data_IF_907753200387
#
_entry.id   IF_907753200387
#
_cell.length_a   1.000
_cell.length_b   1.000
_cell.length_c   1.000
_cell.angle_alpha   90.00
_cell.angle_beta   90.00
_cell.angle_gamma   90.00
#
_symmetry.space_group_name_H-M   'P 1'
#
loop_
_entity.id
_entity.type
_entity.pdbx_description
1 polymer ?
#
# COMPACT_ATOMS: atom_id res chain seq x y z
N UNK A 1 -8.09 5.20 -22.53
CA UNK A 1 -7.15 5.05 -22.34
C UNK A 1 -6.88 4.75 -21.14
N UNK A 2 -6.36 3.90 -20.52
CA UNK A 2 -6.23 3.63 -19.28
C UNK A 2 -5.07 4.41 -18.30
N UNK A 3 -5.94 5.29 -17.41
CA UNK A 3 -5.11 6.30 -16.58
C UNK A 3 -4.36 5.21 -15.56
N UNK A 4 -3.09 4.94 -15.51
CA UNK A 4 -2.00 4.85 -13.90
C UNK A 4 -2.12 5.61 -13.21
N UNK A 5 -2.95 5.50 -12.21
CA UNK A 5 -3.46 6.47 -11.04
C UNK A 5 -3.27 5.98 -9.44
N UNK A 6 -3.23 6.54 -8.53
CA UNK A 6 -3.73 6.61 -7.14
C UNK A 6 -5.13 6.56 -6.98
N UNK A 7 -5.94 5.24 -6.79
CA UNK A 7 -7.23 5.04 -6.87
C UNK A 7 -7.88 5.57 -5.06
N UNK A 8 -6.74 5.58 -4.51
CA UNK A 8 -7.07 5.38 -2.70
C UNK A 8 -5.66 5.77 -2.02
N UNK A 9 -5.81 7.07 -1.02
CA UNK A 9 -4.78 6.69 -0.10
C UNK A 9 -5.66 6.44 1.67
N UNK A 10 -4.69 5.33 2.15
CA UNK A 10 -4.63 4.78 3.46
C UNK A 10 -4.02 4.99 4.32
N UNK A 11 -4.30 5.75 5.32
CA UNK A 11 -3.12 5.90 6.65
C UNK A 11 -4.40 5.35 8.13
N UNK A 12 -3.32 4.72 9.05
CA UNK A 12 -3.23 5.12 10.37
C UNK A 12 -2.58 5.28 11.16
N UNK A 13 -2.61 6.12 12.24
CA UNK A 13 -1.96 6.24 13.53
C UNK A 13 -0.78 5.18 14.39
N UNK A 14 -1.71 4.28 14.42
CA UNK A 14 -1.24 2.95 15.06
C UNK A 14 -1.24 1.29 14.42
N UNK A 15 -0.91 -0.10 14.98
CA UNK A 15 -0.48 -0.90 14.15
C UNK A 15 -1.85 -1.34 14.44
N UNK A 16 -3.19 -1.30 15.38
CA UNK A 16 -4.27 -1.93 15.50
C UNK A 16 -5.27 -1.13 15.17
N UNK A 17 -5.12 0.03 14.97
CA UNK A 17 -6.01 0.97 14.46
C UNK A 17 -6.47 0.72 13.18
N UNK A 18 -7.79 1.12 13.08
CA UNK A 18 -8.18 0.56 11.34
C UNK A 18 -7.49 2.15 10.55
N UNK A 19 -7.57 1.28 9.26
CA UNK A 19 -7.01 2.61 8.28
C UNK A 19 -8.21 3.31 8.08
N UNK A 20 -8.08 4.57 7.11
CA UNK A 20 -9.47 5.91 7.02
C UNK A 20 -8.38 6.24 5.58
N UNK A 21 -9.38 6.90 4.62
CA UNK A 21 -8.82 7.60 3.60
C UNK A 21 -8.70 8.81 3.67
N UNK A 22 -7.68 9.54 2.90
CA UNK A 22 -7.78 10.26 2.98
C UNK A 22 -7.52 11.07 1.64
N UNK A 23 -7.71 12.36 1.02
CA UNK A 23 -7.01 12.64 -0.41
C UNK A 23 -6.07 12.90 -0.95
N UNK A 24 -5.03 13.81 0.56
CA UNK A 24 -3.70 13.81 -0.20
C UNK A 24 -2.91 13.04 0.96
N UNK A 25 -1.24 12.87 1.15
CA UNK A 25 -0.67 12.57 1.83
C UNK A 25 0.66 12.93 1.55
N UNK A 26 1.20 13.34 2.53
CA UNK A 26 2.92 13.89 2.49
C UNK A 26 3.91 12.73 2.75
N UNK A 27 4.54 12.79 1.65
CA UNK A 27 5.67 11.17 1.50
C UNK A 27 6.89 12.03 2.07
N UNK A 28 7.58 11.07 2.87
CA UNK A 28 8.75 12.05 3.65
C UNK A 28 10.09 10.75 3.57
N UNK A 29 10.81 11.47 2.70
CA UNK A 29 12.11 10.52 2.10
C UNK A 29 12.54 9.56 3.58
N UNK A 30 12.88 8.56 3.73
CA UNK A 30 13.74 7.71 4.23
C UNK A 30 12.63 7.48 5.61
N UNK A 31 11.45 7.46 5.84
CA UNK A 31 10.53 7.72 6.74
C UNK A 31 9.38 6.96 6.98
N UNK A 32 8.56 7.39 5.90
CA UNK A 32 7.34 7.32 5.13
C UNK A 32 6.10 8.33 5.20
N UNK A 33 4.79 7.70 5.29
CA UNK A 33 3.89 9.14 4.99
C UNK A 33 3.24 9.35 6.33
N UNK A 34 3.36 10.95 6.10
CA UNK A 34 3.06 11.34 7.85
C UNK A 34 1.39 11.31 8.47
N UNK A 35 1.48 10.88 9.45
CA UNK A 35 0.32 10.40 9.92
C UNK A 35 0.26 8.85 9.87
N UNK A 36 0.67 8.34 9.20
CA UNK A 36 0.87 7.14 9.08
C UNK A 36 1.41 6.13 10.68
N UNK A 37 1.32 5.06 10.73
CA UNK A 37 2.14 4.23 11.89
C UNK A 37 3.86 4.12 11.68
N UNK A 38 3.71 3.78 10.13
CA UNK A 38 5.21 3.62 10.02
C UNK A 38 5.96 4.74 10.02
N UNK A 39 5.50 5.75 9.82
CA UNK A 39 5.79 7.05 9.70
C UNK A 39 6.33 7.47 11.30
N UNK A 40 5.63 7.36 12.18
CA UNK A 40 5.02 7.64 13.83
C UNK A 40 6.42 6.43 14.35
N UNK A 41 6.54 5.37 13.88
CA UNK A 41 7.24 3.99 14.55
C UNK A 41 6.52 3.42 15.13
N UNK A 42 5.24 3.31 14.84
CA UNK A 42 3.86 2.63 15.67
C UNK A 42 3.47 1.44 15.04
N UNK A 43 4.13 1.09 13.86
CA UNK A 43 3.54 -0.26 12.92
C UNK A 43 3.88 -1.24 13.28
N UNK A 44 3.03 -2.52 13.15
CA UNK A 44 3.47 -3.56 13.24
C UNK A 44 4.79 -4.30 13.17
N UNK A 45 5.38 -3.88 11.86
CA UNK A 45 6.74 -4.29 11.58
C UNK A 45 8.15 -2.99 12.38
N UNK A 46 7.26 -1.99 12.96
CA UNK A 46 8.50 -0.74 13.34
C UNK A 46 10.00 -1.47 13.78
N UNK A 47 9.59 -2.59 14.90
CA UNK A 47 10.06 -2.85 16.18
C UNK A 47 11.48 -3.22 14.91
N UNK A 48 11.57 -3.61 13.59
CA UNK A 48 12.69 -4.21 12.78
C UNK A 48 12.46 -2.98 11.44
N UNK A 49 12.75 -2.00 11.60
CA UNK A 49 12.74 -1.03 10.38
C UNK A 49 13.45 -1.43 9.30
N UNK A 50 13.03 -1.46 8.31
CA UNK A 50 13.71 -1.81 7.04
C UNK A 50 13.22 -0.39 5.82
N UNK A 51 13.74 -0.01 5.03
CA UNK A 51 13.92 0.78 3.88
C UNK A 51 12.24 0.52 3.13
N UNK A 52 12.08 -0.61 3.32
CA UNK A 52 10.88 -1.78 2.37
C UNK A 52 9.70 -1.42 3.20
N UNK A 53 10.01 -0.81 4.62
CA UNK A 53 8.38 -1.07 5.20
C UNK A 53 8.05 0.83 5.37
N UNK A 54 8.42 1.24 4.51
CA UNK A 54 8.18 2.90 4.62
C UNK A 54 6.49 3.38 3.81
N UNK A 55 6.38 2.71 3.07
CA UNK A 55 5.12 2.86 2.51
C UNK A 55 4.56 1.35 1.59
N UNK A 56 3.45 0.84 1.40
CA UNK A 56 3.08 -0.17 0.93
C UNK A 56 1.91 0.39 -0.61
N UNK A 57 1.36 -0.44 -1.39
CA UNK A 57 1.01 -0.27 -2.61
C UNK A 57 -0.11 -1.16 -2.97
N UNK A 58 -1.43 -1.38 -3.49
CA UNK A 58 -1.46 -2.67 -4.21
C UNK A 58 -2.86 -2.26 -5.02
N UNK A 59 -2.72 -3.40 -5.96
CA UNK A 59 -3.65 -3.27 -6.91
C UNK A 59 -4.65 -2.90 -6.72
N UNK A 60 -5.58 -2.15 -6.74
CA UNK A 60 -7.25 -1.90 -7.23
C UNK A 60 -7.69 -3.16 -7.63
N UNK A 61 -7.41 -3.75 -8.38
CA UNK A 61 -7.30 -4.93 -9.89
C UNK A 61 -7.67 -6.19 -8.96
N UNK A 62 -6.00 -6.25 -8.46
CA UNK A 62 -6.03 -7.15 -6.99
C UNK A 62 -7.44 -7.31 -6.08
N UNK A 63 -7.58 -6.40 -5.59
CA UNK A 63 -9.24 -6.16 -4.42
C UNK A 63 -10.02 -6.68 -5.37
N UNK A 64 -10.72 -5.87 -6.45
CA UNK A 64 -11.31 -6.87 -7.16
C UNK A 64 -11.52 -7.87 -8.02
N UNK A 65 -10.34 -8.72 -7.88
CA UNK A 65 -10.24 -9.88 -8.20
C UNK A 65 -11.04 -10.80 -7.24
N UNK A 66 -10.61 -10.85 -6.00
CA UNK A 66 -11.18 -11.44 -4.58
C UNK A 66 -12.59 -11.44 -4.65
N UNK A 67 -13.18 -10.27 -4.58
CA UNK A 67 -14.71 -10.18 -4.93
C UNK A 67 -15.14 -11.48 -5.95
N UNK A 68 -14.34 -11.74 -7.53
CA UNK A 68 -14.93 -11.65 -8.46
C UNK A 68 -15.06 -13.09 -8.39
N UNK A 69 -13.26 -13.67 -7.56
CA UNK A 69 -12.67 -15.01 -7.40
C UNK A 69 -13.40 -16.05 -6.09
N UNK A 70 -13.75 -15.33 -5.20
CA UNK A 70 -14.25 -15.81 -3.80
C UNK A 70 -15.15 -15.12 -3.26
N UNK A 71 -15.31 -14.10 -3.63
CA UNK A 71 -16.72 -13.80 -3.43
C UNK A 71 -16.45 -12.80 -1.86
N UNK A 72 -15.00 -12.57 -1.77
CA UNK A 72 -14.64 -12.03 -0.88
C UNK A 72 -14.88 -10.18 -1.01
N UNK A 73 -15.44 -9.68 -0.37
CA UNK A 73 -15.38 -8.06 -0.67
C UNK A 73 -14.36 -7.40 0.41
N UNK A 74 -13.85 -6.35 0.01
CA UNK A 74 -12.89 -5.57 1.11
C UNK A 74 -13.57 -4.01 0.75
N UNK A 75 -13.09 -3.36 1.76
CA UNK A 75 -13.06 -1.99 1.46
C UNK A 75 -11.25 -1.80 1.32
N UNK A 76 -11.19 -0.58 0.71
CA UNK A 76 -9.78 0.00 0.59
C UNK A 76 -8.55 -0.34 1.88
N UNK A 77 -9.34 0.40 3.01
CA UNK A 77 -8.29 0.29 3.99
C UNK A 77 -7.91 -1.31 4.71
N UNK A 78 -8.92 -2.11 4.72
CA UNK A 78 -8.81 -3.59 5.17
C UNK A 78 -7.81 -4.03 4.47
N UNK A 79 -7.02 -4.08 3.27
CA UNK A 79 -5.84 -4.68 3.09
C UNK A 79 -4.55 -4.24 3.57
N UNK A 80 -4.59 -2.94 4.69
CA UNK A 80 -3.83 -2.31 5.48
C UNK A 80 -2.42 -1.82 4.60
N UNK A 81 -2.97 -1.46 3.45
CA UNK A 81 -1.79 -0.96 2.21
C UNK A 81 -2.18 0.53 2.31
N UNK A 82 -1.29 1.60 2.49
CA UNK A 82 -1.55 2.85 2.25
C UNK A 82 -2.31 2.81 0.45
N UNK A 83 -1.40 2.65 -0.99
CA UNK A 83 -1.84 3.48 -1.69
C UNK A 83 -2.78 2.26 -2.42
N UNK A 84 -3.98 2.34 -2.93
CA UNK A 84 -4.58 1.61 -3.92
C UNK A 84 -4.68 2.18 -5.04
N UNK A 85 -3.73 1.52 -5.92
CA UNK A 85 -3.94 1.66 -7.62
C UNK A 85 -4.34 1.32 -8.71
N UNK A 86 -4.46 1.42 -9.68
CA UNK A 86 -5.05 1.35 -10.61
C UNK A 86 -4.58 1.73 -12.30
N UNK A 87 -4.26 0.38 -13.02
CA UNK A 87 -4.09 0.50 -14.41
C UNK A 87 -1.91 0.14 -13.86
N UNK A 88 -1.26 -0.17 -12.85
CA UNK A 88 -0.13 -0.76 -13.13
C UNK A 88 0.03 -1.69 -12.64
N UNK A 89 1.12 -2.33 -13.06
CA UNK A 89 1.69 -4.07 -12.81
C UNK A 89 2.50 -3.49 -11.64
N UNK A 90 2.37 -3.78 -10.36
CA UNK A 90 3.13 -3.12 -9.08
C UNK A 90 4.32 -4.30 -8.89
N UNK A 91 3.94 -5.72 -9.61
CA UNK A 91 5.03 -6.50 -9.20
C UNK A 91 6.48 -6.61 -10.12
N UNK A 92 5.78 -5.86 -10.99
CA UNK A 92 7.11 -5.32 -12.18
C UNK A 92 8.25 -4.30 -11.75
N UNK A 93 7.50 -3.45 -10.81
CA UNK A 93 8.18 -2.05 -9.93
C UNK A 93 9.24 -2.78 -8.71
N UNK A 94 9.49 -3.76 -8.67
CA UNK A 94 10.24 -4.38 -7.92
C UNK A 94 11.77 -4.31 -8.27
N UNK A 95 12.70 -3.67 -7.67
CA UNK A 95 13.90 -3.14 -8.23
C UNK A 95 14.25 -1.61 -8.91
N UNK A 96 13.02 -0.84 -9.06
CA UNK A 96 12.60 -0.17 -10.01
C UNK A 96 12.42 1.60 -8.98
N UNK A 97 13.17 2.53 -9.23
CA UNK A 97 12.47 3.88 -9.10
C UNK A 97 11.31 4.14 -9.92
N UNK A 98 10.08 4.94 -9.12
CA UNK A 98 8.62 5.27 -10.17
C UNK A 98 8.76 6.43 -9.55
N UNK A 99 7.75 7.19 -10.13
CA UNK A 99 7.16 8.59 -9.57
C UNK A 99 5.96 8.05 -9.29
N UNK A 100 5.31 8.84 -8.05
CA UNK A 100 3.95 9.14 -7.67
C UNK A 100 3.57 10.23 -6.99
N UNK A 101 2.95 10.70 -7.61
CA UNK A 101 2.56 12.22 -7.95
C UNK A 101 4.14 13.09 -7.68
N UNK A 102 4.43 13.51 -6.76
CA UNK A 102 5.36 14.69 -6.47
C UNK A 102 6.60 13.59 -5.94
N UNK A 103 6.73 12.41 -5.69
CA UNK A 103 6.97 11.85 -4.39
C UNK A 103 7.69 10.83 -5.46
N UNK A 104 9.45 10.50 -5.41
CA UNK A 104 10.16 9.13 -5.97
C UNK A 104 10.01 8.12 -4.99
N UNK A 105 9.64 6.92 -5.51
CA UNK A 105 9.76 5.72 -4.62
C UNK A 105 10.44 4.55 -5.29
N UNK A 106 11.13 3.73 -4.59
CA UNK A 106 11.72 2.91 -4.97
C UNK A 106 11.17 1.22 -4.49
N UNK A 107 10.76 0.63 -5.23
CA UNK A 107 10.44 -0.70 -5.29
C UNK A 107 11.47 -1.80 -5.01
N UNK A 108 10.70 -2.43 -3.41
CA UNK A 108 12.04 -2.96 -2.93
C UNK A 108 11.36 -4.63 -2.90
N UNK A 109 10.26 -4.92 -2.42
CA UNK A 109 9.58 -6.32 -2.62
C UNK A 109 8.26 -6.77 -2.66
N UNK A 110 7.76 -7.89 -2.95
CA UNK A 110 6.17 -8.10 -2.70
C UNK A 110 6.09 -7.71 -1.48
N UNK A 111 4.51 -7.42 -1.40
CA UNK A 111 4.03 -7.21 0.22
C UNK A 111 2.77 -8.44 0.23
N UNK A 112 3.34 -9.50 0.30
CA UNK A 112 2.52 -10.70 0.58
C UNK A 112 1.80 -10.60 2.09
N UNK A 113 0.39 -11.26 1.58
CA UNK A 113 -0.10 -11.22 2.87
C UNK A 113 -0.12 -11.92 3.95
N UNK A 114 -0.25 -11.53 5.79
CA UNK A 114 0.36 -12.32 6.61
C UNK A 114 -0.77 -12.80 7.38
N UNK A 115 -0.37 -13.41 8.64
CA UNK A 115 -1.37 -13.81 10.04
C UNK A 115 -2.17 -12.69 10.13
N UNK A 116 -1.40 -11.52 10.28
CA UNK A 116 -2.06 -10.29 11.08
C UNK A 116 -2.83 -9.63 10.59
N UNK A 117 -2.25 -9.60 9.07
CA UNK A 117 -3.73 -9.31 8.05
C UNK A 117 -5.15 -10.48 8.16
N UNK A 118 -4.99 -11.62 7.91
CA UNK A 118 -6.01 -11.95 8.26
C UNK A 118 -6.78 -12.12 9.68
N UNK A 119 -5.84 -12.01 11.16
CA UNK A 119 -6.84 -11.79 11.87
C UNK A 119 -7.47 -10.56 12.19
N UNK A 120 -6.68 -9.28 11.42
CA UNK A 120 -7.36 -8.01 11.77
C UNK A 120 -8.76 -7.91 10.52
N UNK A 121 -8.82 -8.77 9.96
CA UNK A 121 -9.88 -8.53 8.74
C UNK A 121 -10.91 -9.59 9.46
N UNK A 122 -10.50 -10.44 9.74
CA UNK A 122 -11.50 -11.80 10.30
C UNK A 122 -11.76 -12.87 8.66
N UNK A 123 -11.41 -12.07 8.08
CA UNK A 123 -11.32 -12.91 6.55
C UNK A 123 -10.06 -13.89 6.06
N UNK A 124 -9.90 -15.03 6.92
CA UNK A 124 -8.85 -16.06 6.24
C UNK A 124 -8.64 -16.13 4.75
N UNK A 125 -9.21 -16.19 3.71
CA UNK A 125 -9.10 -16.10 2.93
C UNK A 125 -8.07 -15.17 2.09
N UNK A 126 -8.07 -13.83 2.48
CA UNK A 126 -7.32 -13.22 2.22
C UNK A 126 -5.76 -13.60 2.28
N UNK A 127 -5.49 -14.75 3.03
CA UNK A 127 -4.53 -15.01 2.66
C UNK A 127 -3.84 -15.70 1.38
N UNK A 128 -4.65 -16.87 1.26
CA UNK A 128 -4.67 -17.13 -0.45
C UNK A 128 -4.86 -16.72 -1.31
N UNK A 129 -6.30 -15.92 -1.35
CA UNK A 129 -6.54 -14.64 -2.50
C UNK A 129 -5.06 -13.31 -2.78
N UNK A 130 -4.30 -13.06 -2.02
CA UNK A 130 -3.31 -11.95 -2.16
C UNK A 130 -2.11 -13.07 -2.51
N UNK A 131 -1.71 -14.22 -2.52
CA UNK A 131 -0.80 -14.45 -2.77
C UNK A 131 -0.62 -14.08 -4.04
N UNK A 132 1.22 -13.56 -4.35
CA UNK A 132 1.90 -12.80 -5.56
C UNK A 132 1.00 -11.43 -5.55
N UNK A 133 -0.12 -11.24 -5.46
CA UNK A 133 -0.61 -9.97 -5.90
C UNK A 133 -0.99 -9.25 -4.54
N UNK A 134 -0.58 -9.10 -3.34
CA UNK A 134 -0.91 -8.25 -2.20
C UNK A 134 -0.43 -7.42 -2.08
N UNK A 135 1.09 -6.91 -3.24
CA UNK A 135 0.94 -5.48 -3.52
C UNK A 135 2.53 -5.31 -3.33
N UNK A 136 2.98 -4.21 -3.26
CA UNK A 136 4.90 -3.79 -3.05
C UNK A 136 4.55 -3.23 -2.15
N UNK A 137 5.99 -3.45 -1.44
CA UNK A 137 6.68 -2.50 -0.28
C UNK A 137 7.66 -1.55 -1.14
N UNK A 138 7.71 -0.63 -0.61
CA UNK A 138 8.94 0.36 -1.41
C UNK A 138 9.37 1.55 0.04
N UNK A 139 9.95 1.90 -0.67
CA UNK A 139 10.88 3.42 0.16
C UNK A 139 10.80 4.79 -0.63
N UNK A 140 10.65 5.80 0.36
CA UNK A 140 10.55 6.73 -0.27
C UNK A 140 12.04 7.93 -0.76
N UNK A 141 12.14 7.83 -1.64
CA UNK A 141 13.76 8.36 -2.17
C UNK A 141 13.89 9.83 -2.20
N UNK A 142 12.76 10.45 -3.11
CA UNK A 142 12.34 11.48 -2.92
C UNK A 142 10.65 11.99 -2.42
N UNK A 143 10.91 12.81 -1.29
CA UNK A 143 9.14 13.36 -0.79
C UNK A 143 8.51 14.16 -1.23
N UNK A 144 7.14 14.37 -1.34
CA UNK A 144 6.44 15.25 -1.60
C UNK A 144 5.05 14.75 -1.56
N UNK A 145 4.20 15.85 -1.98
CA UNK A 145 2.67 15.62 -1.76
C UNK A 145 1.66 14.46 -2.58
N UNK A 146 1.31 13.11 -2.21
CA UNK A 146 0.59 12.20 -2.97
C UNK A 146 -1.15 12.91 -2.97
N UNK A 147 -1.49 12.63 -3.77
CA UNK A 147 -3.32 13.32 -3.81
C UNK A 147 -3.80 11.77 -4.62
N UNK A 148 -5.00 11.60 -4.14
CA UNK A 148 -5.65 10.60 -5.00
C UNK A 148 -5.54 10.93 -6.84
N UNK A 149 -5.81 10.39 -7.57
CA UNK A 149 -5.42 11.14 -8.73
C UNK A 149 -4.87 11.12 -9.27
N UNK A 150 -3.66 10.99 -8.56
CA UNK A 150 -2.14 11.30 -8.91
C UNK A 150 -1.80 10.11 -10.31
N UNK A 151 -0.58 10.51 -11.19
CA UNK A 151 -0.33 9.58 -12.07
C UNK A 151 0.82 8.96 -11.42
N UNK A 152 1.17 7.59 -11.86
CA UNK A 152 2.25 6.58 -11.49
C UNK A 152 3.35 6.29 -12.93
N UNK A 153 4.62 6.69 -12.25
CA UNK A 153 5.02 6.36 -14.01
C UNK A 153 6.52 6.74 -13.66
#
# INVERSE_FOLDING_TARGET
MLKVRVESIQITATAEAAMHGVAEATAIAGVGLKGDRYATGTGTFSPKPKPSRQITLIEAEAIEALERELGLVLSPGETRRNLVTRGVALNHLVGRDFMVGEARLHGHELCEPCGDLARMTGKPQILPGLVHRGGLRAEIIEGGVISVGDLIG
#
